data_IF_710536509297
#
_entry.id   IF_710536509297
#
_cell.length_a   1.000
_cell.length_b   1.000
_cell.length_c   1.000
_cell.angle_alpha   90.00
_cell.angle_beta   90.00
_cell.angle_gamma   90.00
#
_symmetry.space_group_name_H-M   'P 1'
#
loop_
_entity.id
_entity.type
_entity.pdbx_description
1 polymer ?
#
# COMPACT_ATOMS: atom_id res chain seq x y z
N UNK A 1 -15.00 -1.27 -33.80
CA UNK A 1 -14.67 -2.20 -32.33
C UNK A 1 -12.98 -1.30 -32.00
N UNK A 2 -13.48 -0.25 -31.11
CA UNK A 2 -12.37 0.55 -30.79
C UNK A 2 -12.13 -0.45 -29.11
N UNK A 3 -10.89 -0.41 -28.43
CA UNK A 3 -10.42 -0.87 -27.81
C UNK A 3 -11.09 -0.56 -26.44
N UNK A 4 -11.30 -0.79 -25.41
CA UNK A 4 -11.73 -0.39 -24.23
C UNK A 4 -10.59 -0.27 -23.57
N UNK A 5 -10.33 1.12 -23.85
CA UNK A 5 -9.47 2.03 -23.05
C UNK A 5 -10.13 1.30 -20.99
N UNK A 6 -9.63 0.54 -20.57
CA UNK A 6 -9.58 0.27 -19.13
C UNK A 6 -9.57 1.61 -18.35
N UNK A 7 -10.68 2.23 -17.97
CA UNK A 7 -10.71 3.04 -17.51
C UNK A 7 -9.96 3.16 -16.07
N UNK A 8 -8.67 3.59 -15.51
CA UNK A 8 -8.39 3.27 -14.24
C UNK A 8 -8.95 3.84 -13.33
N UNK A 9 -9.16 3.33 -12.10
CA UNK A 9 -10.09 3.51 -11.23
C UNK A 9 -9.43 4.52 -10.70
N UNK A 10 -10.49 5.83 -9.90
CA UNK A 10 -9.97 7.06 -9.10
C UNK A 10 -9.03 6.59 -7.78
N UNK A 11 -8.85 5.40 -7.79
CA UNK A 11 -8.12 4.60 -6.62
C UNK A 11 -6.90 4.64 -7.35
N UNK A 12 -6.51 3.96 -8.31
CA UNK A 12 -5.44 3.77 -8.74
C UNK A 12 -4.72 4.83 -9.86
N UNK A 13 -5.45 5.63 -10.19
CA UNK A 13 -4.86 6.59 -10.90
C UNK A 13 -4.29 7.58 -9.71
N UNK A 14 -4.65 7.35 -8.60
CA UNK A 14 -3.91 8.25 -7.12
C UNK A 14 -2.93 8.14 -6.64
N UNK A 15 -2.98 6.28 -6.56
CA UNK A 15 -2.07 5.49 -6.45
C UNK A 15 -0.81 6.04 -7.20
N UNK A 16 -0.73 5.64 -8.74
CA UNK A 16 0.50 5.90 -9.47
C UNK A 16 0.83 7.02 -9.44
N UNK A 17 -0.46 8.43 -9.50
CA UNK A 17 0.63 9.77 -8.84
C UNK A 17 1.06 10.08 -7.92
N UNK A 18 0.73 9.26 -6.90
CA UNK A 18 0.74 9.41 -5.43
C UNK A 18 2.67 8.69 -5.62
N UNK A 19 3.14 7.80 -5.93
CA UNK A 19 4.11 6.82 -6.36
C UNK A 19 5.26 7.79 -7.00
N UNK A 20 4.65 8.47 -8.09
CA UNK A 20 5.35 9.26 -8.94
C UNK A 20 6.12 10.60 -7.98
N UNK A 21 4.92 11.16 -7.53
CA UNK A 21 5.16 12.09 -6.82
C UNK A 21 6.66 11.68 -5.36
N UNK A 22 5.85 11.06 -4.38
CA UNK A 22 6.49 10.51 -3.72
C UNK A 22 6.78 9.18 -3.23
N UNK A 23 7.47 7.88 -3.48
CA UNK A 23 7.63 6.94 -3.15
C UNK A 23 7.38 5.94 -2.09
N UNK A 24 6.80 7.01 -0.95
CA UNK A 24 6.42 6.49 0.04
C UNK A 24 5.27 6.39 0.67
N UNK A 25 4.92 5.51 1.33
CA UNK A 25 3.80 4.62 1.83
C UNK A 25 4.06 5.04 3.85
N UNK A 26 3.31 6.05 4.30
CA UNK A 26 3.22 6.45 5.42
C UNK A 26 2.60 5.54 6.73
N UNK A 27 3.30 4.74 7.44
CA UNK A 27 2.69 3.94 8.18
C UNK A 27 2.58 4.53 9.48
N UNK A 28 1.11 5.01 10.20
CA UNK A 28 1.26 5.51 11.54
C UNK A 28 0.67 4.35 12.23
N UNK A 29 1.64 3.65 12.71
CA UNK A 29 1.43 2.68 13.72
C UNK A 29 1.15 3.16 15.18
N UNK A 30 0.27 2.61 15.52
CA UNK A 30 0.09 3.41 17.27
C UNK A 30 -0.65 4.80 17.25
N UNK A 31 -0.73 5.03 16.12
CA UNK A 31 -1.22 6.84 16.07
C UNK A 31 -3.01 6.74 16.63
N UNK A 32 -3.13 7.37 17.37
CA UNK A 32 -4.32 7.75 18.23
C UNK A 32 -5.36 8.89 17.86
N UNK A 33 -6.36 8.64 17.48
CA UNK A 33 -7.41 9.70 16.93
C UNK A 33 -7.15 11.02 17.08
N UNK A 34 -6.35 11.72 18.21
CA UNK A 34 -6.63 12.96 18.61
C UNK A 34 -4.67 13.59 17.35
N UNK A 35 -3.78 12.65 17.39
CA UNK A 35 -2.79 12.61 17.02
C UNK A 35 -3.09 12.79 15.45
N UNK A 36 -4.08 12.22 14.71
CA UNK A 36 -4.12 11.37 13.07
C UNK A 36 -3.90 12.64 12.59
N UNK A 37 -4.89 13.99 12.78
CA UNK A 37 -4.75 14.96 11.78
C UNK A 37 -3.65 15.83 11.79
N UNK A 38 -3.12 15.99 13.07
CA UNK A 38 -1.59 16.68 12.73
C UNK A 38 -0.90 16.16 12.08
N UNK A 39 -0.55 14.76 12.73
CA UNK A 39 0.31 14.06 11.88
C UNK A 39 0.26 13.84 10.59
N UNK A 40 -0.95 13.25 9.78
CA UNK A 40 -1.52 13.36 8.46
C UNK A 40 -1.04 14.65 7.63
N UNK A 41 -1.50 16.04 8.00
CA UNK A 41 -1.24 17.12 7.45
C UNK A 41 0.53 17.33 7.23
N UNK A 42 1.35 16.96 8.39
CA UNK A 42 2.92 17.37 8.39
C UNK A 42 3.05 16.12 7.16
N UNK A 43 2.55 15.05 7.06
CA UNK A 43 3.07 14.26 5.97
C UNK A 43 2.58 14.88 4.57
N UNK A 44 1.50 15.07 4.78
CA UNK A 44 1.15 15.45 3.18
C UNK A 44 2.00 16.90 2.69
N UNK A 45 2.16 17.57 4.23
CA UNK A 45 3.08 19.11 3.70
C UNK A 45 3.68 18.53 2.86
N UNK A 46 4.37 17.56 3.61
CA UNK A 46 6.49 17.07 3.08
C UNK A 46 6.48 16.09 1.82
N UNK A 47 4.65 16.21 0.94
CA UNK A 47 4.96 15.26 0.16
C UNK A 47 4.61 13.88 -0.23
N UNK A 48 4.01 13.37 0.94
CA UNK A 48 3.73 12.06 1.35
C UNK A 48 2.21 12.18 0.60
N UNK A 49 1.59 11.09 -0.13
CA UNK A 49 0.49 10.83 -0.55
C UNK A 49 -0.50 9.37 -0.90
N UNK A 50 0.34 8.53 -0.16
CA UNK A 50 -0.10 7.20 0.64
C UNK A 50 -0.07 6.99 1.59
N UNK A 51 -1.14 6.82 3.03
CA UNK A 51 -1.08 6.82 4.26
C UNK A 51 -1.97 5.47 5.10
N UNK A 52 -1.31 4.79 5.63
CA UNK A 52 -1.81 3.77 6.04
C UNK A 52 -2.03 3.94 7.56
N UNK A 53 -3.01 3.18 8.47
CA UNK A 53 -3.62 3.53 9.83
C UNK A 53 -3.39 2.11 9.94
N UNK A 54 -2.31 1.41 10.67
CA UNK A 54 -2.56 -0.33 10.79
C UNK A 54 -3.74 -0.47 11.82
N UNK A 55 -4.67 -1.67 11.66
CA UNK A 55 -5.64 -1.60 12.54
C UNK A 55 -5.76 -2.57 13.75
N UNK A 56 -3.92 -2.81 14.13
CA UNK A 56 -3.54 -2.40 15.25
C UNK A 56 -3.27 -1.66 16.32
N UNK A 57 -4.03 -0.24 15.17
CA UNK A 57 -3.43 0.49 16.65
C UNK A 57 -4.87 1.36 17.45
N UNK A 58 -4.70 2.21 17.94
CA UNK A 58 -6.33 2.53 19.11
C UNK A 58 -7.08 2.84 17.88
N UNK A 59 -8.43 2.51 18.38
CA UNK A 59 -10.17 3.36 17.05
C UNK A 59 -8.89 3.85 15.87
N UNK A 60 -8.54 2.62 15.13
CA UNK A 60 -7.95 3.55 14.00
C UNK A 60 -8.71 3.58 12.79
N UNK A 61 -9.96 2.85 12.57
CA UNK A 61 -11.22 3.28 11.93
C UNK A 61 -11.62 4.85 12.08
N UNK A 62 -11.38 5.25 13.30
CA UNK A 62 -12.12 7.28 13.43
C UNK A 62 -10.46 7.70 13.04
N UNK A 63 -9.61 7.52 12.83
CA UNK A 63 -8.43 7.88 12.87
C UNK A 63 -8.33 8.09 11.01
N UNK A 64 -8.51 6.90 10.79
CA UNK A 64 -9.10 6.96 9.14
C UNK A 64 -9.91 7.53 8.51
N UNK A 65 -10.91 7.89 9.20
CA UNK A 65 -12.00 8.86 8.74
C UNK A 65 -11.45 10.37 8.52
N UNK A 66 -11.01 10.45 9.68
CA UNK A 66 -10.69 11.95 10.29
C UNK A 66 -9.74 12.30 9.04
N UNK A 67 -8.66 11.45 8.43
CA UNK A 67 -7.67 11.53 7.80
C UNK A 67 -8.25 11.64 6.61
N UNK A 68 -8.66 10.74 6.06
CA UNK A 68 -9.76 10.48 4.45
C UNK A 68 -10.56 12.02 4.58
N UNK A 69 -10.70 12.35 5.38
CA UNK A 69 -12.05 13.32 5.24
C UNK A 69 -10.95 14.48 4.60
N UNK A 70 -10.14 14.99 6.04
CA UNK A 70 -9.19 16.27 5.78
C UNK A 70 -8.28 16.35 5.06
N UNK A 71 -8.05 15.31 3.95
CA UNK A 71 -6.81 15.03 3.04
C UNK A 71 -7.67 14.71 1.79
N UNK A 72 -8.66 14.51 1.17
CA UNK A 72 -8.98 13.90 0.01
C UNK A 72 -8.09 13.82 -1.47
N UNK A 73 -7.16 14.40 -1.53
CA UNK A 73 -5.93 14.11 -2.53
C UNK A 73 -5.06 13.26 -2.25
N UNK A 74 -5.29 12.69 -0.54
CA UNK A 74 -4.02 11.85 0.03
C UNK A 74 -4.91 10.27 -0.25
N UNK A 75 -4.27 9.31 -0.58
CA UNK A 75 -4.90 7.80 -0.54
C UNK A 75 -4.67 7.43 0.59
N UNK A 76 -5.76 7.04 1.91
CA UNK A 76 -5.59 6.92 2.94
C UNK A 76 -6.08 5.79 3.10
N UNK A 77 -5.71 4.80 3.77
CA UNK A 77 -6.65 3.32 4.24
C UNK A 77 -5.90 2.75 5.64
N UNK A 78 -6.44 1.77 5.73
CA UNK A 78 -5.68 0.59 6.59
C UNK A 78 -4.05 -0.21 6.30
N UNK A 79 -3.81 -0.48 7.02
CA UNK A 79 -2.51 -1.25 7.16
C UNK A 79 -2.94 -2.75 8.09
N UNK A 80 -2.40 -4.04 8.04
CA UNK A 80 -2.84 -4.98 8.81
C UNK A 80 -4.26 -5.54 8.84
N UNK A 81 -4.32 -5.68 7.32
CA UNK A 81 -5.93 -5.94 7.34
C UNK A 81 -6.26 -7.53 6.49
N UNK A 82 -6.41 -8.22 7.31
CA UNK A 82 -6.44 -9.44 6.90
C UNK A 82 -7.75 -10.49 6.98
N UNK A 83 -8.65 -9.88 6.77
CA UNK A 83 -10.11 -10.47 6.54
C UNK A 83 -11.55 -9.33 5.86
N UNK A 84 -12.09 -10.16 5.18
CA UNK A 84 -12.99 -8.96 4.47
C UNK A 84 -14.13 -8.56 5.05
N UNK A 85 -14.11 -8.88 6.18
CA UNK A 85 -15.17 -7.69 6.95
C UNK A 85 -14.46 -6.67 7.53
N UNK A 86 -12.48 -6.91 7.19
CA UNK A 86 -12.25 -5.72 7.76
C UNK A 86 -12.01 -3.97 6.49
N UNK A 87 -12.15 -5.15 5.39
CA UNK A 87 -11.87 -4.59 3.88
C UNK A 87 -13.27 -3.42 3.98
N UNK A 88 -14.42 -4.32 4.23
CA UNK A 88 -15.62 -3.09 4.41
C UNK A 88 -15.50 -2.18 5.10
N UNK A 89 -14.38 -2.50 6.15
CA UNK A 89 -15.19 -1.45 7.79
C UNK A 89 -14.05 0.01 7.16
N UNK A 90 -12.76 -0.46 6.63
CA UNK A 90 -12.16 0.20 6.17
C UNK A 90 -12.70 1.03 5.30
N UNK A 91 -13.79 0.73 4.16
CA UNK A 91 -14.10 1.14 2.98
C UNK A 91 -15.24 2.73 3.80
N UNK A 92 -16.03 1.86 4.31
CA UNK A 92 -16.87 2.28 5.32
C UNK A 92 -16.29 3.51 5.93
N UNK A 93 -15.58 3.40 6.64
CA UNK A 93 -14.58 4.67 6.95
C UNK A 93 -14.17 5.96 6.38
N UNK A 94 -14.38 5.47 4.63
CA UNK A 94 -13.95 6.20 3.71
C UNK A 94 -12.04 6.04 3.55
N UNK A 95 -12.09 4.97 3.87
CA UNK A 95 -10.70 4.26 3.11
C UNK A 95 -10.47 3.64 2.10
N UNK A 96 -9.36 4.20 1.17
CA UNK A 96 -9.63 3.56 -0.09
C UNK A 96 -8.31 2.51 -0.19
N UNK A 97 -7.09 2.52 0.39
CA UNK A 97 -5.92 1.83 0.70
C UNK A 97 -6.30 0.87 1.74
N UNK A 98 -5.40 -0.45 1.06
CA UNK A 98 -5.89 -1.81 1.83
C UNK A 98 -4.47 -2.28 2.25
N UNK A 99 -3.55 -2.45 2.99
CA UNK A 99 -2.78 -2.87 3.15
C UNK A 99 -2.22 -3.97 3.92
N UNK A 100 -1.71 -5.35 3.76
CA UNK A 100 -1.82 -6.57 4.43
C UNK A 100 -0.44 -7.07 4.99
N UNK A 101 0.06 -7.63 5.95
CA UNK A 101 1.45 -7.98 6.34
C UNK A 101 1.75 -9.61 5.05
N UNK A 102 0.46 -10.19 4.77
CA UNK A 102 0.52 -11.31 4.09
C UNK A 102 -0.55 -11.70 2.81
N UNK A 103 -0.40 -12.18 1.74
CA UNK A 103 -1.35 -12.19 0.85
C UNK A 103 -3.00 -13.22 1.16
N UNK A 104 -3.79 -13.07 0.34
CA UNK A 104 -5.18 -13.06 1.06
C UNK A 104 -5.86 -12.92 -0.15
N UNK A 105 -6.22 -13.81 -1.15
CA UNK A 105 -7.11 -13.25 -2.61
C UNK A 105 -8.54 -13.23 -2.65
N UNK A 106 -9.15 -13.55 -0.87
CA UNK A 106 -10.60 -13.12 -0.89
C UNK A 106 -11.02 -11.53 -0.57
N UNK A 107 -9.06 -10.96 0.10
CA UNK A 107 -9.07 -9.56 0.99
C UNK A 107 -8.43 -8.69 -0.54
N UNK A 108 -7.99 -9.21 -1.21
CA UNK A 108 -7.77 -8.71 -2.47
C UNK A 108 -8.83 -8.25 -3.49
N UNK A 109 -9.70 -9.68 -3.68
CA UNK A 109 -10.62 -9.02 -4.70
C UNK A 109 -11.69 -8.16 -3.63
N UNK A 110 -11.64 -8.59 -2.57
CA UNK A 110 -12.92 -7.74 -2.07
C UNK A 110 -12.65 -6.14 -2.24
N UNK A 111 -11.21 -5.62 -1.82
CA UNK A 111 -10.74 -4.77 -2.00
C UNK A 111 -10.59 -3.88 -3.49
N UNK A 112 -10.22 -4.75 -4.44
CA UNK A 112 -10.44 -4.33 -5.72
C UNK A 112 -12.03 -3.82 -6.16
N UNK A 113 -13.09 -5.04 -5.74
CA UNK A 113 -14.56 -4.96 -6.07
C UNK A 113 -15.00 -3.49 -5.58
N UNK A 114 -14.45 -2.97 -4.51
CA UNK A 114 -14.63 -1.55 -3.82
C UNK A 114 -14.00 -0.40 -4.33
N UNK A 115 -13.57 -0.68 -5.35
CA UNK A 115 -12.47 0.61 -6.05
C UNK A 115 -11.26 1.09 -4.50
N UNK A 116 -10.79 -0.03 -3.99
CA UNK A 116 -9.70 0.16 -3.12
C UNK A 116 -8.20 0.08 -3.73
N UNK A 117 -7.44 0.54 -3.77
CA UNK A 117 -5.82 -0.31 -4.16
C UNK A 117 -5.78 -0.95 -2.79
N UNK A 118 -5.02 -2.32 -3.26
CA UNK A 118 -4.44 -2.88 -2.56
C UNK A 118 -3.35 -3.61 -2.49
N UNK A 119 -2.73 -4.21 -1.68
CA UNK A 119 -1.05 -4.10 -1.53
C UNK A 119 -0.94 -5.13 -0.62
N UNK A 120 -1.40 -6.67 -0.99
CA UNK A 120 -0.50 -7.60 -0.13
C UNK A 120 0.85 -7.72 0.09
N UNK A 121 0.91 -8.60 1.04
CA UNK A 121 2.63 -8.91 1.44
C UNK A 121 2.68 -9.89 1.49
N UNK A 122 3.94 -10.27 0.32
CA UNK A 122 4.35 -11.72 -0.70
C UNK A 122 6.27 -11.38 0.06
N UNK A 123 6.44 -13.12 -0.29
CA UNK A 123 8.11 -12.74 0.21
C UNK A 123 8.50 -14.06 -1.02
N UNK A 124 7.44 -14.51 -2.18
CA UNK A 124 7.78 -15.62 -2.84
C UNK A 124 7.24 -15.25 -4.20
N UNK A 125 8.01 -15.83 -4.79
CA UNK A 125 7.36 -15.45 -6.30
C UNK A 125 6.07 -16.05 -6.16
N UNK A 126 5.33 -17.45 -6.11
CA UNK A 126 4.52 -18.15 -5.84
C UNK A 126 3.03 -16.88 -5.57
N UNK A 127 3.52 -16.51 -4.04
CA UNK A 127 2.60 -15.61 -3.83
C UNK A 127 2.42 -14.38 -4.41
N UNK A 128 3.47 -14.01 -5.11
CA UNK A 128 3.46 -12.73 -6.14
C UNK A 128 2.29 -12.86 -7.13
N UNK A 129 2.51 -13.69 -8.07
CA UNK A 129 2.34 -14.13 -9.22
C UNK A 129 0.41 -14.13 -8.54
N UNK A 130 0.50 -14.88 -7.86
CA UNK A 130 -1.32 -15.29 -7.70
C UNK A 130 -1.67 -13.80 -6.61
N UNK A 131 -1.06 -12.95 -6.11
CA UNK A 131 -1.51 -12.06 -5.35
C UNK A 131 -1.79 -10.61 -6.71
N UNK A 132 -1.08 -10.25 -7.72
CA UNK A 132 -1.07 -10.19 -9.31
C UNK A 132 -2.30 -10.91 -9.61
N UNK A 133 -2.83 -11.68 -10.09
CA UNK A 133 -3.89 -12.71 -10.32
C UNK A 133 -5.08 -12.60 -10.09
N UNK A 134 -5.07 -12.11 -8.49
CA UNK A 134 -6.44 -11.40 -7.75
C UNK A 134 -6.72 -10.30 -7.69
N UNK A 135 -5.78 -9.01 -8.59
CA UNK A 135 -6.01 -7.84 -9.17
C UNK A 135 -5.16 -7.16 -7.80
N UNK A 136 -4.22 -7.45 -7.65
CA UNK A 136 -3.30 -6.31 -6.68
C UNK A 136 -2.76 -4.83 -7.48
N UNK A 137 -2.59 -3.93 -6.84
CA UNK A 137 -2.33 -2.75 -7.74
C UNK A 137 -0.94 -2.59 -7.30
N UNK A 138 -0.25 -3.26 -6.10
CA UNK A 138 1.39 -3.54 -6.20
C UNK A 138 1.48 -4.59 -5.10
N UNK A 139 2.77 -4.94 -5.29
CA UNK A 139 3.12 -6.24 -3.87
C UNK A 139 3.96 -5.32 -2.95
N UNK A 140 3.68 -5.75 -1.34
CA UNK A 140 4.35 -5.62 -0.43
C UNK A 140 5.48 -6.82 -0.18
N UNK A 141 6.74 -6.48 -0.62
CA UNK A 141 8.00 -7.67 0.22
C UNK A 141 7.58 -7.19 1.50
N UNK A 142 7.65 -8.04 2.19
CA UNK A 142 7.86 -8.12 3.47
C UNK A 142 7.81 -9.16 4.61
N UNK A 143 8.84 -9.34 5.66
CA UNK A 143 9.64 -8.01 5.74
C UNK A 143 10.61 -8.39 5.00
N UNK A 144 10.87 -6.80 4.72
CA UNK A 144 11.99 -6.79 3.79
C UNK A 144 13.39 -6.92 4.09
N UNK A 145 13.44 -6.60 5.82
CA UNK A 145 14.91 -7.00 6.45
C UNK A 145 15.70 -8.45 6.11
N UNK A 146 14.69 -9.40 5.62
CA UNK A 146 14.58 -10.94 5.59
C UNK A 146 14.90 -10.73 3.80
N UNK A 147 14.56 -9.83 3.35
CA UNK A 147 14.75 -10.18 1.51
C UNK A 147 15.66 -9.43 1.28
N UNK A 148 17.14 -9.97 0.52
CA UNK A 148 18.08 -9.37 0.04
C UNK A 148 17.77 -8.52 -1.19
N UNK A 149 18.51 -7.49 -1.17
CA UNK A 149 18.33 -7.05 -2.88
C UNK A 149 18.52 -8.02 -3.69
N UNK A 150 19.25 -8.89 -3.98
CA UNK A 150 19.41 -10.03 -5.50
C UNK A 150 18.21 -11.07 -5.26
N UNK A 151 17.47 -11.58 -3.89
CA UNK A 151 16.20 -12.15 -4.04
C UNK A 151 15.44 -11.11 -5.01
N UNK A 152 15.40 -9.71 -4.74
CA UNK A 152 14.27 -8.48 -5.11
C UNK A 152 15.09 -8.73 -6.75
N UNK A 153 16.36 -8.11 -7.14
CA UNK A 153 16.49 -8.62 -8.41
C UNK A 153 15.96 -9.85 -8.92
N UNK A 154 16.05 -10.85 -8.38
CA UNK A 154 15.74 -12.21 -8.88
C UNK A 154 14.32 -12.39 -9.40
N UNK A 155 13.17 -11.71 -8.33
CA UNK A 155 11.59 -11.51 -8.69
C UNK A 155 11.52 -10.57 -9.44
N UNK A 156 12.28 -9.70 -9.43
CA UNK A 156 11.82 -8.82 -10.94
C UNK A 156 12.18 -9.35 -12.14
N UNK A 157 12.93 -9.99 -11.93
CA UNK A 157 13.62 -10.49 -13.29
C UNK A 157 12.48 -11.64 -14.18
N UNK A 158 11.19 -11.96 -13.38
CA UNK A 158 9.98 -12.77 -14.01
C UNK A 158 8.66 -11.90 -13.86
N UNK A 159 8.74 -11.02 -12.71
CA UNK A 159 7.51 -10.67 -12.94
C UNK A 159 7.31 -9.02 -13.48
N UNK A 160 5.76 -9.13 -14.22
CA UNK A 160 5.33 -7.72 -14.85
C UNK A 160 6.20 -6.75 -14.57
N UNK A 161 6.87 -6.14 -15.74
CA UNK A 161 7.02 -4.88 -15.48
C UNK A 161 6.93 -3.76 -15.28
N UNK A 162 5.38 -3.95 -15.60
CA UNK A 162 4.26 -2.89 -15.03
C UNK A 162 4.04 -3.16 -13.33
N UNK A 163 4.18 -4.52 -12.80
CA UNK A 163 3.82 -4.26 -11.76
C UNK A 163 4.58 -3.53 -10.25
N UNK A 164 3.84 -3.07 -9.29
CA UNK A 164 4.68 -2.13 -8.45
C UNK A 164 5.32 -3.06 -7.14
N UNK A 165 5.94 -2.92 -7.00
CA UNK A 165 7.18 -3.62 -5.50
C UNK A 165 7.49 -2.54 -4.86
N UNK A 166 6.86 -2.68 -3.95
CA UNK A 166 7.20 -1.67 -2.03
C UNK A 166 8.02 -2.97 -1.70
N UNK A 167 9.06 -1.84 -0.84
CA UNK A 167 9.63 -2.93 0.19
C UNK A 167 9.50 -2.54 1.58
N UNK A 168 8.97 -3.31 2.58
CA UNK A 168 8.77 -2.67 4.02
C UNK A 168 8.90 -3.53 5.23
N UNK A 169 9.38 -2.97 5.67
CA UNK A 169 10.44 -3.71 7.61
C UNK A 169 11.86 -3.27 7.16
N UNK A 170 11.99 -2.72 8.11
CA UNK A 170 13.67 -3.07 8.09
C UNK A 170 14.12 -1.77 7.42
N UNK A 171 13.56 -1.00 6.63
CA UNK A 171 13.92 -0.35 5.62
C UNK A 171 14.51 1.19 6.23
N UNK A 172 15.32 1.43 5.91
CA UNK A 172 16.50 3.01 6.40
C UNK A 172 16.65 3.57 5.28
N UNK A 173 17.04 5.25 5.49
CA UNK A 173 17.65 5.71 4.66
C UNK A 173 19.01 4.83 4.29
N UNK A 174 20.15 4.48 4.81
CA UNK A 174 21.06 3.70 4.19
C UNK A 174 21.12 2.63 3.33
N UNK A 175 19.91 2.06 3.73
CA UNK A 175 19.41 0.26 2.91
C UNK A 175 18.29 0.87 1.57
N UNK A 176 17.86 1.92 1.11
CA UNK A 176 16.90 2.20 0.30
C UNK A 176 17.53 2.33 -0.94
N UNK A 177 19.01 2.39 -1.03
CA UNK A 177 19.49 2.61 -2.72
C UNK A 177 19.58 1.56 -2.79
N UNK A 178 20.30 0.57 -2.14
CA UNK A 178 19.98 -1.08 -2.28
C UNK A 178 19.06 -1.70 -3.25
N UNK A 179 18.32 -1.65 -2.82
CA UNK A 179 16.88 -1.74 -2.94
C UNK A 179 15.84 -1.42 -4.31
N UNK A 180 16.36 0.30 -4.28
CA UNK A 180 16.17 1.12 -5.63
C UNK A 180 16.59 0.42 -6.78
N UNK A 181 17.81 0.07 -6.55
CA UNK A 181 19.22 -0.32 -7.89
C UNK A 181 18.74 -1.42 -8.47
N UNK A 182 18.05 -2.78 -7.29
CA UNK A 182 17.48 -4.02 -7.30
C UNK A 182 15.44 -4.27 -7.61
N UNK A 183 15.42 -2.72 -8.61
CA UNK A 183 14.21 -2.66 -8.49
C UNK A 183 13.03 -2.66 -7.98
N UNK A 184 12.99 -2.00 -6.74
CA UNK A 184 11.68 -1.19 -5.89
C UNK A 184 11.63 -0.48 -5.84
N UNK A 185 10.12 -0.18 -6.40
CA UNK A 185 9.27 1.05 -6.72
C UNK A 185 9.18 2.00 -5.72
N UNK A 186 8.84 1.79 -4.59
CA UNK A 186 8.42 2.54 -3.38
C UNK A 186 9.15 2.00 -2.24
N UNK A 187 8.54 2.20 -1.03
CA UNK A 187 9.05 1.82 0.28
C UNK A 187 7.74 2.24 1.40
N UNK A 188 7.49 1.26 2.38
CA UNK A 188 6.40 1.63 3.12
C UNK A 188 7.46 2.09 4.50
N UNK A 189 7.22 3.11 5.81
CA UNK A 189 8.06 3.68 6.61
C UNK A 189 7.26 3.51 7.52
N UNK A 190 7.61 3.70 8.76
CA UNK A 190 6.79 3.21 10.06
C UNK A 190 7.70 3.43 11.26
#
# INVERSE_FOLDING_TARGET
HLPKAEMMSNASTVFEQSLKRCALVAILRGITPAESLPVARALCDAGFGLLEVPLNSPEPLQSISAIAHAHPQALVGAGTVLRVEQVHAVHAAGGRLVVSPNFNAEVVRAAVALDMVCLPGVMTPTEAFAALDAGAHGLKLFPAEAISPAMVKAMRAVLPKTAKVLAVGGVTPQNMGAYMAAGIDGFGMG
#
